data_IF_961590549660
#
_entry.id   IF_961590549660
#
_cell.length_a   1.000
_cell.length_b   1.000
_cell.length_c   1.000
_cell.angle_alpha   90.00
_cell.angle_beta   90.00
_cell.angle_gamma   90.00
#
_symmetry.space_group_name_H-M   'P 1'
#
loop_
_entity.id
_entity.type
_entity.pdbx_description
1 polymer ?
#
# COMPACT_ATOMS: atom_id res chain seq x y z
N UNK A 1 -38.98 14.99 -12.54
CA UNK A 1 -39.45 13.74 -13.24
C UNK A 1 -38.31 13.49 -13.84
N UNK A 2 -38.03 14.49 -15.12
CA UNK A 2 -36.83 14.03 -16.43
C UNK A 2 -35.60 14.09 -15.81
N UNK A 3 -35.13 14.82 -14.26
CA UNK A 3 -34.00 14.55 -13.47
C UNK A 3 -33.71 13.60 -12.96
N UNK A 4 -34.91 13.03 -12.39
CA UNK A 4 -35.16 11.26 -12.13
C UNK A 4 -34.70 10.66 -13.25
N UNK A 5 -35.23 10.38 -14.32
CA UNK A 5 -34.78 9.72 -15.61
C UNK A 5 -33.71 9.56 -15.79
N UNK A 6 -33.04 11.15 -15.87
CA UNK A 6 -31.74 11.35 -16.83
C UNK A 6 -30.87 10.68 -15.49
N UNK A 7 -31.01 11.01 -13.99
CA UNK A 7 -29.87 9.95 -13.21
C UNK A 7 -30.17 8.47 -13.39
N UNK A 8 -31.38 7.91 -13.66
CA UNK A 8 -31.45 6.58 -13.69
C UNK A 8 -30.76 5.88 -15.13
N UNK A 9 -30.66 6.45 -15.99
CA UNK A 9 -30.36 6.64 -16.93
C UNK A 9 -28.72 6.65 -17.41
N UNK A 10 -28.21 7.41 -16.78
CA UNK A 10 -26.63 7.62 -16.55
C UNK A 10 -26.08 6.32 -15.52
N UNK A 11 -27.16 5.48 -14.63
CA UNK A 11 -26.71 4.42 -13.83
C UNK A 11 -26.82 3.40 -14.69
N UNK A 12 -28.14 3.14 -15.38
CA UNK A 12 -28.56 1.66 -16.59
C UNK A 12 -26.95 1.90 -17.80
N UNK A 13 -27.01 3.26 -18.16
CA UNK A 13 -25.86 3.42 -19.16
C UNK A 13 -24.54 2.46 -18.86
N UNK A 14 -23.97 3.07 -17.71
CA UNK A 14 -22.85 2.77 -17.17
C UNK A 14 -22.77 1.01 -16.79
N UNK A 15 -24.28 0.67 -16.43
CA UNK A 15 -24.25 -1.00 -16.46
C UNK A 15 -24.43 -1.74 -17.62
N UNK A 16 -24.94 -0.89 -18.82
CA UNK A 16 -24.57 -1.75 -20.27
C UNK A 16 -23.45 -1.68 -20.52
N UNK A 17 -23.22 -0.74 -20.94
CA UNK A 17 -21.63 -0.51 -21.16
C UNK A 17 -20.44 -1.40 -20.41
N UNK A 18 -20.49 -1.68 -18.99
CA UNK A 18 -19.67 -3.05 -18.50
C UNK A 18 -20.51 -4.20 -18.88
N UNK A 19 -21.62 -4.27 -19.87
CA UNK A 19 -22.27 -5.48 -20.36
C UNK A 19 -23.02 -6.47 -19.13
N UNK A 20 -23.13 -5.95 -17.92
CA UNK A 20 -23.61 -6.50 -16.73
C UNK A 20 -25.32 -6.88 -17.32
N UNK A 21 -25.70 -6.36 -18.02
CA UNK A 21 -27.34 -6.89 -18.76
C UNK A 21 -27.07 -7.81 -19.27
N UNK A 22 -26.22 -7.77 -20.55
CA UNK A 22 -26.06 -9.31 -21.05
C UNK A 22 -25.22 -10.36 -20.26
N UNK A 23 -24.55 -10.31 -18.93
CA UNK A 23 -23.55 -11.53 -18.17
C UNK A 23 -23.72 -10.54 -17.35
N UNK A 24 -24.56 -10.39 -16.11
CA UNK A 24 -24.34 -10.09 -14.74
C UNK A 24 -23.50 -10.55 -13.84
N UNK A 25 -22.70 -11.91 -13.98
CA UNK A 25 -21.98 -12.16 -13.45
C UNK A 25 -20.30 -12.42 -14.07
N UNK A 26 -20.29 -11.91 -15.34
CA UNK A 26 -18.82 -11.47 -16.12
C UNK A 26 -17.63 -11.36 -15.82
N UNK A 27 -17.65 -10.58 -14.47
CA UNK A 27 -16.78 -10.49 -13.76
C UNK A 27 -16.36 -11.36 -12.41
N UNK A 28 -16.95 -12.47 -12.11
CA UNK A 28 -16.82 -13.29 -11.19
C UNK A 28 -16.46 -14.68 -11.85
N UNK A 29 -16.37 -14.98 -13.20
CA UNK A 29 -16.16 -16.22 -13.33
C UNK A 29 -16.99 -17.19 -13.00
N UNK A 30 -16.58 -18.49 -13.63
CA UNK A 30 -17.45 -19.75 -12.66
C UNK A 30 -17.31 -19.73 -11.06
N UNK A 31 -18.22 -20.05 -10.40
CA UNK A 31 -18.03 -20.32 -8.88
C UNK A 31 -17.21 -20.93 -8.54
N UNK A 32 -16.37 -21.84 -8.94
CA UNK A 32 -15.05 -22.68 -8.39
C UNK A 32 -13.88 -22.25 -8.76
N UNK A 33 -13.69 -20.87 -9.56
CA UNK A 33 -12.62 -20.88 -10.73
C UNK A 33 -11.97 -19.87 -9.54
N UNK A 34 -12.27 -19.11 -8.65
CA UNK A 34 -11.74 -17.83 -7.99
C UNK A 34 -11.36 -18.35 -6.56
N UNK A 35 -9.49 -18.49 -6.28
CA UNK A 35 -9.06 -18.99 -5.13
C UNK A 35 -9.74 -18.64 -4.39
N UNK A 36 -9.63 -19.25 -3.08
CA UNK A 36 -10.62 -19.25 -1.80
C UNK A 36 -9.78 -17.88 -1.15
N UNK A 37 -8.37 -18.09 -1.12
CA UNK A 37 -7.60 -17.02 -0.46
C UNK A 37 -7.47 -15.60 -1.45
N UNK A 38 -8.10 -14.54 -1.38
CA UNK A 38 -8.19 -13.68 -2.01
C UNK A 38 -6.87 -12.69 -1.61
N UNK A 39 -5.92 -12.99 -0.89
CA UNK A 39 -4.56 -12.34 -1.13
C UNK A 39 -3.43 -13.46 -0.80
N UNK A 40 -3.57 -14.28 -1.77
CA UNK A 40 -2.62 -15.44 -1.85
C UNK A 40 -1.65 -14.74 -2.85
N UNK A 41 -0.23 -14.97 -2.40
CA UNK A 41 0.49 -14.33 -2.81
C UNK A 41 1.08 -15.01 -4.46
N UNK A 42 0.11 -15.59 -5.10
CA UNK A 42 0.22 -16.16 -6.15
C UNK A 42 -0.34 -14.81 -7.06
N UNK A 43 -1.49 -14.23 -6.82
CA UNK A 43 -2.44 -13.06 -7.40
C UNK A 43 -1.51 -11.86 -7.36
N UNK A 44 -0.20 -12.18 -6.59
CA UNK A 44 0.08 -10.62 -6.06
C UNK A 44 1.32 -10.02 -7.84
N UNK A 45 1.17 -8.92 -8.07
CA UNK A 45 1.68 -8.33 -9.21
C UNK A 45 3.33 -7.63 -8.81
N UNK A 46 3.95 -8.68 -8.10
CA UNK A 46 5.43 -7.95 -7.43
C UNK A 46 6.24 -7.32 -8.58
N UNK A 47 6.39 -8.44 -9.61
CA UNK A 47 7.72 -7.53 -10.10
C UNK A 47 7.46 -6.22 -10.87
N UNK A 48 6.16 -5.72 -11.61
CA UNK A 48 5.70 -5.11 -12.18
C UNK A 48 5.47 -4.03 -11.02
N UNK A 49 5.15 -4.55 -10.06
CA UNK A 49 4.87 -3.06 -8.94
C UNK A 49 6.71 -2.44 -8.58
N UNK A 50 7.25 -3.59 -8.45
CA UNK A 50 8.61 -3.12 -8.43
C UNK A 50 9.40 -2.04 -9.70
N UNK A 51 9.18 -2.90 -10.33
CA UNK A 51 9.88 -2.11 -11.87
C UNK A 51 9.02 -0.61 -11.69
N UNK A 52 7.66 -0.49 -11.61
CA UNK A 52 7.40 0.96 -11.54
C UNK A 52 7.91 1.88 -10.17
N UNK A 53 8.20 0.87 -9.12
CA UNK A 53 8.66 1.89 -8.02
C UNK A 53 10.14 2.28 -7.88
N UNK A 54 10.91 1.73 -8.95
CA UNK A 54 12.16 2.03 -9.24
C UNK A 54 12.00 3.46 -10.22
N UNK A 55 11.09 3.48 -11.46
CA UNK A 55 11.30 4.68 -12.01
C UNK A 55 10.27 5.68 -11.41
N UNK A 56 9.93 5.55 -10.14
CA UNK A 56 9.61 6.79 -9.32
C UNK A 56 10.22 7.47 -8.80
N UNK A 57 11.54 7.20 -8.16
CA UNK A 57 12.37 7.75 -7.37
C UNK A 57 13.09 8.34 -8.40
N UNK A 58 12.92 9.54 -7.05
CA UNK A 58 13.36 11.30 -7.55
C UNK A 58 15.08 11.12 -6.67
N UNK A 59 16.51 11.33 -6.89
CA UNK A 59 17.40 11.46 -6.45
C UNK A 59 17.96 12.84 -6.27
N UNK A 60 17.72 13.48 -5.33
CA UNK A 60 17.56 15.12 -4.95
C UNK A 60 18.98 15.28 -4.46
N UNK A 61 19.56 14.64 -4.05
CA UNK A 61 21.23 14.75 -4.14
C UNK A 61 22.06 13.67 -4.11
N UNK A 62 23.45 13.97 -4.61
CA UNK A 62 24.43 12.70 -4.70
C UNK A 62 25.88 13.68 -4.42
N UNK A 63 26.47 13.92 -2.84
CA UNK A 63 27.96 14.38 -3.04
C UNK A 63 29.31 12.87 -2.96
N UNK A 64 29.96 13.81 -3.57
CA UNK A 64 31.18 12.50 -3.40
C UNK A 64 30.79 11.08 -4.05
N UNK A 65 30.24 11.16 -4.97
CA UNK A 65 29.85 9.63 -5.47
C UNK A 65 29.31 8.69 -4.29
N UNK A 66 28.79 9.51 -3.32
CA UNK A 66 28.15 8.54 -2.56
C UNK A 66 27.31 7.21 -2.85
N UNK A 67 26.79 7.45 -3.48
CA UNK A 67 26.06 6.42 -4.63
C UNK A 67 26.29 6.19 -5.96
N UNK A 68 26.58 4.93 -6.37
CA UNK A 68 25.39 3.66 -5.56
C UNK A 68 26.78 2.79 -4.31
N UNK A 69 25.78 2.42 -3.47
CA UNK A 69 27.00 2.12 -1.79
C UNK A 69 26.84 0.39 -2.71
N UNK A 70 28.87 -0.13 -2.13
CA UNK A 70 28.83 -1.26 -2.45
C UNK A 70 28.56 -2.41 -1.68
N UNK A 71 27.86 -3.30 -2.33
CA UNK A 71 27.13 -4.30 -1.66
C UNK A 71 28.29 -5.03 -0.14
N UNK A 72 29.32 -4.87 -0.49
CA UNK A 72 30.13 -5.11 0.67
C UNK A 72 30.45 -4.21 1.86
N UNK A 73 30.06 -3.26 2.02
CA UNK A 73 30.13 -2.73 3.25
C UNK A 73 29.10 -3.03 4.44
N UNK A 74 29.30 -2.68 5.83
CA UNK A 74 28.67 -2.58 6.76
C UNK A 74 27.83 -1.02 6.49
N UNK A 75 26.55 -1.30 6.61
CA UNK A 75 25.63 -0.23 6.36
C UNK A 75 24.33 -0.60 7.82
N UNK A 76 24.60 0.74 7.98
CA UNK A 76 23.86 1.14 9.61
C UNK A 76 22.23 1.27 8.61
N UNK A 77 21.28 0.94 8.75
CA UNK A 77 19.46 1.62 8.37
C UNK A 77 19.53 2.07 9.83
N UNK A 78 18.81 3.60 9.92
CA UNK A 78 18.82 4.36 10.84
C UNK A 78 16.96 5.00 10.48
N UNK A 79 16.15 4.81 11.57
CA UNK A 79 15.01 5.45 11.40
C UNK A 79 13.59 4.71 11.35
N UNK A 80 12.39 5.37 12.18
CA UNK A 80 11.13 4.95 12.43
C UNK A 80 10.69 3.74 11.21
N UNK A 81 10.86 4.45 9.87
CA UNK A 81 10.35 4.09 8.69
C UNK A 81 11.47 3.08 8.03
N UNK A 82 12.17 2.25 8.51
CA UNK A 82 13.21 1.45 8.43
C UNK A 82 12.25 0.41 8.09
N UNK A 83 11.68 0.06 9.19
CA UNK A 83 11.01 -1.04 9.00
C UNK A 83 9.16 -1.06 9.04
N UNK A 84 8.91 -0.17 8.60
CA UNK A 84 7.86 -0.19 8.73
C UNK A 84 6.86 -0.81 7.30
N UNK A 85 5.98 -1.86 7.67
CA UNK A 85 5.72 -2.38 6.52
C UNK A 85 3.97 -1.57 6.11
N UNK A 86 3.71 -0.82 7.30
CA UNK A 86 2.63 0.21 6.84
C UNK A 86 2.56 0.97 6.40
N UNK A 87 3.83 1.75 6.39
CA UNK A 87 4.10 3.41 6.27
C UNK A 87 4.68 2.75 4.61
N UNK A 88 5.41 2.00 3.73
CA UNK A 88 5.20 1.64 2.30
C UNK A 88 4.46 1.62 1.57
N UNK A 89 3.34 1.06 2.37
CA UNK A 89 2.37 1.20 1.04
C UNK A 89 1.25 2.26 0.88
N UNK A 90 1.94 3.72 1.98
CA UNK A 90 1.24 5.25 1.67
C UNK A 90 -0.32 5.34 2.19
N UNK A 91 -0.86 5.80 2.02
CA UNK A 91 -2.02 6.39 2.21
C UNK A 91 -2.92 5.54 0.88
N UNK A 92 -4.26 5.46 1.15
CA UNK A 92 -4.95 5.02 -0.26
C UNK A 92 -4.43 3.59 -0.52
N UNK A 93 -4.20 2.72 0.14
CA UNK A 93 -3.79 1.71 0.00
C UNK A 93 -4.80 0.30 -0.57
N UNK A 94 -5.92 0.85 -0.85
CA UNK A 94 -7.08 0.21 -1.11
C UNK A 94 -7.07 -0.99 -0.26
N UNK A 95 -7.09 -2.37 -0.92
CA UNK A 95 -7.09 -3.71 -0.37
C UNK A 95 -5.47 -3.94 -0.28
N UNK A 96 -4.69 -3.41 0.06
CA UNK A 96 -3.49 -4.22 0.27
C UNK A 96 -3.40 -4.28 1.53
N UNK A 97 -2.18 -5.37 1.98
CA UNK A 97 -2.03 -6.31 3.04
C UNK A 97 -0.68 -5.41 3.50
N UNK A 98 -0.62 -5.04 4.43
CA UNK A 98 0.59 -4.53 5.30
C UNK A 98 1.55 -5.83 5.20
N UNK A 99 1.60 -6.83 5.65
CA UNK A 99 2.46 -7.80 6.11
C UNK A 99 2.95 -8.22 4.76
N UNK A 100 2.21 -8.15 3.61
CA UNK A 100 3.04 -8.48 2.21
C UNK A 100 3.73 -7.48 1.68
N UNK A 101 3.72 -6.21 2.55
CA UNK A 101 5.39 -5.32 2.35
C UNK A 101 6.90 -5.76 2.28
N UNK A 102 7.23 -5.42 1.50
CA UNK A 102 8.77 -5.48 1.66
C UNK A 102 8.90 -4.09 2.25
N UNK A 103 9.86 -3.64 3.49
CA UNK A 103 10.48 -3.05 4.23
C UNK A 103 11.86 -2.55 3.67
N UNK A 104 12.33 -1.28 3.69
CA UNK A 104 13.64 -0.67 3.60
C UNK A 104 14.39 -1.37 4.21
N UNK A 105 14.32 -2.12 5.32
CA UNK A 105 15.43 -2.50 6.10
C UNK A 105 15.13 -3.90 4.76
N UNK A 106 14.55 -4.34 5.12
CA UNK A 106 14.41 -5.93 3.80
C UNK A 106 14.88 -6.25 2.42
N UNK A 107 14.46 -5.07 1.95
CA UNK A 107 14.87 -4.81 0.40
C UNK A 107 16.26 -4.04 0.48
N UNK A 108 16.98 -3.41 1.32
CA UNK A 108 18.27 -3.52 1.64
C UNK A 108 19.09 -4.82 2.09
N UNK A 109 18.47 -5.70 3.19
CA UNK A 109 19.09 -6.83 3.61
C UNK A 109 19.15 -8.15 2.18
N UNK A 110 17.94 -7.75 1.46
CA UNK A 110 17.93 -8.58 0.28
C UNK A 110 18.49 -8.53 -0.41
N UNK A 111 19.40 -6.55 -0.94
CA UNK A 111 19.71 -6.89 -2.40
C UNK A 111 21.74 -6.64 -2.04
N UNK A 112 22.06 -6.75 -0.52
CA UNK A 112 23.58 -6.99 0.30
C UNK A 112 23.40 -8.20 0.27
N UNK A 113 22.78 -9.56 0.78
CA UNK A 113 22.88 -10.74 0.80
C UNK A 113 24.11 -11.14 1.95
N UNK A 114 24.55 -11.70 1.65
CA UNK A 114 25.63 -12.14 2.48
C UNK A 114 27.22 -11.47 2.27
N UNK A 115 26.91 -10.92 1.48
CA UNK A 115 28.12 -9.84 0.91
C UNK A 115 28.75 -8.51 1.72
N UNK A 116 28.12 -8.47 2.73
CA UNK A 116 28.11 -6.96 3.51
C UNK A 116 27.17 -7.20 4.77
N UNK A 117 27.59 -6.26 5.93
CA UNK A 117 26.50 -6.40 7.13
C UNK A 117 25.13 -5.20 7.09
N UNK A 118 24.18 -5.64 7.07
CA UNK A 118 22.92 -4.45 7.75
C UNK A 118 22.68 -4.55 9.27
N UNK A 119 23.12 -3.58 9.79
CA UNK A 119 22.88 -3.26 10.85
C UNK A 119 21.52 -2.18 11.72
N UNK A 120 20.49 -2.36 12.34
CA UNK A 120 19.86 -1.39 12.44
C UNK A 120 19.27 -0.82 13.76
N UNK A 121 18.81 0.00 13.48
CA UNK A 121 18.77 0.73 14.63
C UNK A 121 17.17 1.83 14.98
N UNK A 122 16.17 2.05 15.52
CA UNK A 122 14.70 2.34 15.29
C UNK A 122 15.62 3.94 15.26
N UNK A 123 16.51 4.03 16.32
CA UNK A 123 16.71 5.80 16.67
C UNK A 123 15.47 6.34 17.23
N UNK A 124 14.32 6.78 16.83
CA UNK A 124 13.51 7.18 17.14
C UNK A 124 11.94 6.99 16.78
N UNK A 125 11.08 7.71 17.50
CA UNK A 125 9.71 7.28 16.78
C UNK A 125 9.25 8.49 16.00
N UNK A 126 7.90 8.28 15.03
CA UNK A 126 8.04 8.91 14.23
C UNK A 126 7.07 10.64 14.66
N UNK A 127 6.61 10.56 16.07
CA UNK A 127 6.34 11.61 16.70
C UNK A 127 6.43 11.28 18.16
N UNK A 128 6.61 12.30 19.24
CA UNK A 128 6.16 12.18 20.41
C UNK A 128 5.55 12.09 21.14
N UNK A 129 4.32 12.61 20.03
CA UNK A 129 2.36 12.70 20.23
C UNK A 129 1.92 10.98 20.27
N UNK A 130 1.49 10.37 21.72
CA UNK A 130 0.57 10.17 21.88
C UNK A 130 -0.50 9.27 21.07
N UNK A 131 -1.15 9.96 20.33
CA UNK A 131 -2.16 9.97 19.91
C UNK A 131 -1.33 8.97 18.73
N UNK A 132 -1.39 10.36 17.63
CA UNK A 132 -0.79 9.83 16.28
C UNK A 132 -0.28 8.19 16.26
N UNK A 133 0.75 7.85 17.70
CA UNK A 133 1.29 6.60 17.65
C UNK A 133 0.65 5.52 17.95
N UNK A 134 -0.82 5.18 18.00
CA UNK A 134 -1.78 4.58 18.35
C UNK A 134 -2.60 4.20 16.98
N UNK A 135 -2.76 4.93 16.12
CA UNK A 135 -3.23 4.81 15.04
C UNK A 135 -2.43 3.69 14.30
N UNK A 136 -0.71 4.06 14.17
CA UNK A 136 -0.22 3.17 13.39
C UNK A 136 0.11 1.63 13.76
N UNK A 137 -0.15 1.14 15.35
CA UNK A 137 -0.57 0.15 15.79
C UNK A 137 -1.38 -0.75 15.60
N UNK A 138 -2.62 -0.06 15.10
CA UNK A 138 -3.71 -0.55 14.91
C UNK A 138 -4.14 -1.43 13.53
N UNK A 139 -4.55 -2.66 13.96
CA UNK A 139 -4.62 -3.58 12.66
C UNK A 139 -5.67 -3.25 11.94
N UNK A 140 -5.85 -2.80 10.47
CA UNK A 140 -7.11 -2.39 9.95
C UNK A 140 -7.79 -3.50 9.57
N UNK A 141 -9.31 -3.35 10.57
CA UNK A 141 -10.12 -4.10 10.15
C UNK A 141 -11.18 -3.53 8.66
N UNK A 142 -11.90 -4.32 8.32
CA UNK A 142 -12.05 -4.27 6.95
C UNK A 142 -13.79 -3.56 7.16
N UNK A 143 -13.99 -3.77 8.92
CA UNK A 143 -15.56 -3.31 9.19
C UNK A 143 -15.09 -1.50 9.41
N UNK A 144 -14.25 -1.26 9.24
CA UNK A 144 -14.18 0.06 9.20
C UNK A 144 -14.83 1.35 8.24
N UNK A 145 -14.73 0.69 6.82
CA UNK A 145 -15.16 1.40 5.98
C UNK A 145 -16.65 1.97 6.24
N UNK A 146 -17.59 1.69 7.59
CA UNK A 146 -18.87 1.88 7.64
C UNK A 146 -19.02 3.25 8.44
N UNK A 147 -17.79 4.08 8.58
CA UNK A 147 -17.55 5.06 9.16
C UNK A 147 -18.31 6.25 8.10
N UNK A 148 -19.65 6.74 8.38
CA UNK A 148 -19.77 7.87 7.54
C UNK A 148 -18.73 8.96 7.45
N UNK A 149 -18.34 9.49 6.34
CA UNK A 149 -17.82 10.88 6.22
C UNK A 149 -17.99 12.17 6.99
N UNK A 150 -19.09 11.94 7.67
CA UNK A 150 -19.45 13.00 8.75
C UNK A 150 -18.65 12.75 10.08
N UNK A 151 -17.90 11.68 10.02
CA UNK A 151 -17.19 11.92 11.61
C UNK A 151 -15.60 12.17 11.68
N UNK A 152 -15.01 12.30 10.20
CA UNK A 152 -14.12 12.34 10.20
C UNK A 152 -13.62 13.90 9.86
N UNK A 153 -14.59 14.84 10.06
CA UNK A 153 -14.28 16.11 10.20
C UNK A 153 -14.32 16.71 12.07
N UNK A 154 -15.04 16.02 12.57
CA UNK A 154 -15.09 15.88 14.01
C UNK A 154 -13.66 15.69 14.79
N UNK A 155 -13.09 15.03 14.22
CA UNK A 155 -12.01 14.15 15.05
C UNK A 155 -10.76 15.94 14.86
N UNK A 156 -10.58 16.82 13.85
CA UNK A 156 -9.99 18.04 13.22
C UNK A 156 -9.97 19.06 13.64
N UNK A 157 -11.00 19.04 15.15
CA UNK A 157 -11.51 20.43 15.23
C UNK A 157 -11.64 20.23 16.86
N UNK A 158 -10.89 19.68 17.51
CA UNK A 158 -10.95 19.44 19.03
C UNK A 158 -9.14 18.91 20.07
#
# INVERSE_FOLDING_TARGET
MEELDDAARHVLNVKYDMGLFNDPYSHLGPKESDPVDTNAESRLHRKEAREVARESLVLLKNRLETLPLKKSATIAVVGPLADSKRDVMGSWSAAGVADQSVTVLTGIKNAVGENGKVLYAKGANVTSDKAPLAYSTLPFSPTAFLIPVSTALAISIS
#
